data_IF_950290314239
#
_entry.id   IF_950290314239
#
_cell.length_a   1.000
_cell.length_b   1.000
_cell.length_c   1.000
_cell.angle_alpha   90.00
_cell.angle_beta   90.00
_cell.angle_gamma   90.00
#
_symmetry.space_group_name_H-M   'P 1'
#
loop_
_entity.id
_entity.type
_entity.pdbx_description
1 polymer ?
#
# COMPACT_ATOMS: atom_id res chain seq x y z
N UNK A 1 29.20 -26.55 18.55
CA UNK A 1 28.99 -25.49 16.92
C UNK A 1 27.94 -25.21 16.49
N UNK A 2 27.09 -24.30 17.70
CA UNK A 2 25.53 -24.29 16.73
C UNK A 2 25.62 -23.06 15.57
N UNK A 3 25.92 -23.36 14.64
CA UNK A 3 25.19 -21.94 13.43
C UNK A 3 24.07 -21.11 13.80
N UNK A 4 24.72 -20.30 14.10
CA UNK A 4 23.54 -18.78 14.37
C UNK A 4 23.19 -18.90 13.09
N UNK A 5 22.31 -19.35 12.22
CA UNK A 5 21.48 -18.66 10.72
C UNK A 5 20.95 -17.88 11.34
N UNK A 6 21.60 -16.19 11.07
CA UNK A 6 21.04 -15.34 10.76
C UNK A 6 19.38 -15.43 10.03
N UNK A 7 18.45 -15.89 10.61
CA UNK A 7 17.10 -15.54 9.62
C UNK A 7 16.79 -14.27 9.51
N UNK A 8 17.04 -14.35 8.56
CA UNK A 8 17.24 -12.58 7.18
C UNK A 8 15.23 -12.76 7.65
N UNK A 9 14.54 -11.97 8.86
CA UNK A 9 13.14 -11.88 8.92
C UNK A 9 12.21 -11.30 7.70
N UNK A 10 12.02 -12.05 7.05
CA UNK A 10 10.98 -11.30 5.61
C UNK A 10 9.89 -10.79 6.49
N UNK A 11 9.76 -9.80 5.97
CA UNK A 11 7.93 -9.49 6.85
C UNK A 11 7.11 -10.14 6.58
N UNK A 12 6.83 -10.76 7.67
CA UNK A 12 5.27 -11.63 7.89
C UNK A 12 3.90 -10.90 6.54
N UNK A 13 2.75 -11.86 6.79
CA UNK A 13 1.91 -11.63 5.49
C UNK A 13 1.01 -10.12 6.44
N UNK A 14 0.51 -9.14 5.90
CA UNK A 14 -0.14 -7.88 6.58
C UNK A 14 -0.01 -6.64 5.94
N UNK A 15 -0.76 -5.61 6.82
CA UNK A 15 -0.43 -4.38 6.14
C UNK A 15 0.72 -3.59 7.01
N UNK A 16 1.43 -2.93 5.85
CA UNK A 16 2.19 -1.83 6.31
C UNK A 16 2.19 -0.86 5.79
N UNK A 17 2.89 0.26 7.14
CA UNK A 17 3.13 2.21 6.44
C UNK A 17 4.26 1.98 5.49
N UNK A 18 4.04 2.54 4.66
CA UNK A 18 5.14 2.78 3.12
C UNK A 18 5.00 4.40 3.10
N UNK A 19 6.12 4.84 2.86
CA UNK A 19 6.46 5.70 1.88
C UNK A 19 6.53 5.36 0.38
N UNK A 20 5.13 6.28 -0.46
CA UNK A 20 5.26 5.74 -1.44
C UNK A 20 5.11 7.18 -2.58
N UNK A 21 6.14 7.46 -3.70
CA UNK A 21 6.27 8.20 -4.16
C UNK A 21 6.48 7.85 -5.93
N UNK A 22 5.59 9.15 -6.36
CA UNK A 22 4.84 8.23 -7.95
C UNK A 22 4.74 9.91 -8.17
N UNK A 23 5.33 10.11 -9.82
CA UNK A 23 4.81 11.42 -10.48
C UNK A 23 3.15 11.17 -10.86
N UNK A 24 2.87 12.05 -11.38
CA UNK A 24 1.98 12.72 -11.90
C UNK A 24 1.88 12.44 -13.29
N UNK A 25 1.17 11.63 -14.24
CA UNK A 25 1.60 11.98 -15.53
C UNK A 25 0.97 13.43 -16.48
N UNK A 26 1.89 14.02 -16.13
CA UNK A 26 1.30 15.55 -16.36
C UNK A 26 2.05 16.56 -15.86
N UNK A 27 2.83 15.96 -14.79
CA UNK A 27 3.41 17.09 -13.28
C UNK A 27 4.59 16.73 -13.57
N UNK A 28 5.91 17.48 -13.81
CA UNK A 28 6.99 17.51 -13.54
C UNK A 28 7.52 17.08 -11.96
N UNK A 29 6.70 16.95 -11.25
CA UNK A 29 6.61 17.16 -9.84
C UNK A 29 6.00 15.46 -9.18
N UNK A 30 7.31 14.83 -8.55
CA UNK A 30 6.64 13.69 -7.44
C UNK A 30 6.26 14.37 -6.25
N UNK A 31 4.90 13.49 -6.08
CA UNK A 31 4.21 13.99 -4.63
C UNK A 31 4.97 12.38 -4.15
N UNK A 32 5.59 12.70 -2.46
CA UNK A 32 5.23 11.56 -1.98
C UNK A 32 3.89 11.37 -0.87
N UNK A 33 3.33 10.33 -0.55
CA UNK A 33 2.16 10.33 0.40
C UNK A 33 2.72 9.00 1.44
N UNK A 34 2.27 8.82 2.17
CA UNK A 34 2.63 7.74 3.37
C UNK A 34 1.07 6.96 3.75
N UNK A 35 1.71 5.80 3.01
CA UNK A 35 0.30 5.13 2.43
C UNK A 35 0.32 3.66 2.97
N UNK A 36 -0.60 3.07 3.00
CA UNK A 36 -0.57 1.36 3.50
C UNK A 36 -0.53 0.39 2.48
N UNK A 37 0.23 -0.36 2.64
CA UNK A 37 0.69 -1.45 1.76
C UNK A 37 0.09 -2.76 2.03
N UNK A 38 -0.12 -3.70 1.42
CA UNK A 38 -0.09 -5.29 1.33
C UNK A 38 0.64 -5.71 1.61
N UNK A 39 1.14 -6.27 2.27
CA UNK A 39 2.41 -7.45 2.05
C UNK A 39 1.87 -9.31 2.14
N UNK A 40 2.10 -10.16 0.81
CA UNK A 40 1.57 -11.39 1.03
C UNK A 40 3.29 -12.27 0.41
N UNK A 41 4.07 -13.15 1.56
CA UNK A 41 4.62 -13.87 1.05
C UNK A 41 5.79 -12.88 0.63
N UNK A 42 6.34 -11.88 1.40
CA UNK A 42 7.29 -11.18 1.33
C UNK A 42 7.22 -10.15 0.17
N UNK A 43 6.07 -10.23 -0.60
CA UNK A 43 5.81 -9.43 -1.88
C UNK A 43 4.90 -8.24 -1.61
N UNK A 44 5.28 -7.27 -2.12
CA UNK A 44 4.01 -5.92 -2.27
C UNK A 44 3.13 -6.38 -3.04
N UNK A 45 1.84 -6.66 -2.81
CA UNK A 45 0.77 -7.07 -3.50
C UNK A 45 -0.26 -5.60 -3.61
N UNK A 46 -0.54 -5.35 -2.88
CA UNK A 46 -1.18 -3.65 -3.11
C UNK A 46 -0.51 -3.02 -2.76
N UNK A 47 -1.10 -1.52 -2.81
CA UNK A 47 -1.02 0.31 -2.10
C UNK A 47 -2.39 0.44 -1.96
N UNK A 48 -2.43 0.56 -0.95
CA UNK A 48 -4.26 1.15 -0.43
C UNK A 48 -3.70 2.70 -0.13
N UNK A 49 -4.57 3.28 -0.64
CA UNK A 49 -4.70 4.73 -1.98
C UNK A 49 -5.97 5.05 -1.54
N UNK A 50 -6.15 5.62 -0.33
CA UNK A 50 -7.33 6.30 0.07
C UNK A 50 -8.46 7.25 -0.05
N UNK A 51 -7.79 8.12 -0.96
CA UNK A 51 -8.44 8.99 -2.21
C UNK A 51 -8.60 8.76 -3.73
N UNK A 52 -9.19 9.46 -4.58
CA UNK A 52 -8.39 9.52 -5.68
C UNK A 52 -7.13 8.87 -6.16
N UNK A 53 -7.38 8.15 -6.93
CA UNK A 53 -5.78 7.58 -7.55
C UNK A 53 -5.53 8.25 -8.98
N UNK A 54 -5.12 8.17 -9.34
CA UNK A 54 -4.58 8.74 -11.26
C UNK A 54 -4.64 7.42 -11.83
N UNK A 55 -4.18 6.30 -11.02
CA UNK A 55 -4.10 4.55 -11.69
C UNK A 55 -4.55 3.97 -10.48
N UNK A 56 -6.08 3.26 -11.38
CA UNK A 56 -6.41 2.18 -10.72
C UNK A 56 -6.54 1.06 -11.08
N UNK A 57 -5.20 0.82 -11.69
CA UNK A 57 -4.86 -0.54 -12.15
C UNK A 57 -4.51 -1.17 -11.12
N UNK A 58 -4.54 -2.69 -11.04
CA UNK A 58 -3.70 -3.74 -9.64
C UNK A 58 -2.33 -3.37 -10.39
N UNK A 59 -1.19 -3.89 -8.86
CA UNK A 59 -0.09 -3.85 -9.30
C UNK A 59 0.61 -5.09 -9.70
N UNK A 60 1.72 -4.93 -10.09
CA UNK A 60 2.54 -6.88 -10.27
C UNK A 60 3.06 -7.32 -8.95
N UNK A 61 2.92 -8.11 -8.08
CA UNK A 61 3.19 -8.31 -7.04
C UNK A 61 4.93 -8.51 -7.28
N UNK A 62 5.63 -7.55 -6.13
CA UNK A 62 7.05 -7.72 -6.25
C UNK A 62 7.50 -7.97 -4.79
N UNK A 63 8.83 -9.07 -4.95
CA UNK A 63 9.52 -9.24 -3.64
C UNK A 63 10.18 -7.92 -2.96
N UNK A 64 10.14 -7.78 -1.90
CA UNK A 64 10.25 -6.62 -1.23
C UNK A 64 11.96 -6.96 -0.84
N UNK A 65 12.89 -6.40 -0.98
CA UNK A 65 14.44 -6.03 -0.76
C UNK A 65 14.54 -6.23 0.99
N UNK A 66 15.83 -6.34 1.87
CA UNK A 66 15.91 -6.43 2.90
C UNK A 66 15.96 -5.00 3.29
N UNK A 67 16.41 -3.91 2.77
CA UNK A 67 16.58 -2.27 2.92
C UNK A 67 14.80 -2.00 3.26
N UNK A 68 14.19 -2.53 2.44
CA UNK A 68 12.55 -2.34 2.55
C UNK A 68 12.17 -0.85 1.00
N UNK A 69 13.03 -1.12 0.12
CA UNK A 69 12.78 -0.15 -0.95
C UNK A 69 12.68 -0.63 -2.36
N UNK A 70 11.40 -0.31 -2.71
CA UNK A 70 10.65 -1.89 -3.65
C UNK A 70 10.30 -0.35 -5.22
N UNK A 71 10.34 -0.83 -6.09
CA UNK A 71 9.81 -0.45 -7.39
C UNK A 71 8.54 -1.03 -7.84
N UNK A 72 7.71 -0.49 -7.69
CA UNK A 72 6.65 -1.32 -8.24
C UNK A 72 6.01 -0.72 -9.51
N UNK A 73 5.45 -1.35 -10.75
CA UNK A 73 5.02 -1.33 -11.86
C UNK A 73 3.11 -1.54 -11.53
N UNK A 74 2.69 -0.36 -11.95
CA UNK A 74 0.82 -0.88 -12.17
C UNK A 74 0.46 -1.92 -13.50
N UNK A 75 -0.18 -2.31 -13.70
CA UNK A 75 -0.76 -2.69 -15.37
C UNK A 75 -0.79 -1.78 -16.05
N UNK A 76 -1.06 -0.28 -15.70
CA UNK A 76 -0.94 0.73 -16.60
C UNK A 76 0.30 1.67 -16.84
N UNK A 77 1.53 0.88 -16.47
CA UNK A 77 2.56 1.85 -17.01
C UNK A 77 3.31 2.70 -15.64
N UNK A 78 2.24 2.74 -14.52
CA UNK A 78 2.72 3.98 -13.25
C UNK A 78 3.71 3.16 -12.35
N UNK A 79 5.17 3.98 -12.44
CA UNK A 79 5.98 3.13 -11.53
C UNK A 79 5.59 3.88 -10.41
N UNK A 80 5.77 3.29 -9.43
CA UNK A 80 5.89 3.98 -7.45
C UNK A 80 7.16 3.09 -7.17
N UNK A 81 7.66 4.18 -6.41
CA UNK A 81 8.86 3.83 -5.41
C UNK A 81 8.47 3.96 -3.58
N UNK A 82 8.36 2.59 -3.68
CA UNK A 82 7.58 2.17 -2.06
C UNK A 82 9.02 2.40 -1.41
N UNK A 83 9.19 2.83 0.37
CA UNK A 83 9.86 2.77 1.02
C UNK A 83 9.05 2.34 2.53
N UNK A 84 9.09 1.05 2.73
CA UNK A 84 8.62 0.45 4.22
C UNK A 84 9.11 1.38 5.27
N UNK A 85 8.12 1.86 6.12
CA UNK A 85 8.30 2.69 7.13
C UNK A 85 8.57 1.86 8.74
N UNK A 86 7.39 1.01 8.82
CA UNK A 86 7.19 0.43 10.01
C UNK A 86 5.73 -0.73 10.20
N UNK A 87 4.99 -0.64 10.59
CA UNK A 87 3.56 -1.58 11.01
C UNK A 87 2.83 -0.26 10.58
N UNK A 88 1.42 -0.87 9.85
CA UNK A 88 0.02 -0.09 8.93
C UNK A 88 -0.05 0.91 10.51
N UNK A 89 -0.13 1.02 11.89
CA UNK A 89 -0.48 1.51 12.90
C UNK A 89 0.45 3.03 12.80
N UNK A 90 1.38 3.32 12.16
CA UNK A 90 2.53 4.64 11.87
C UNK A 90 1.53 4.92 10.84
N UNK A 91 1.09 4.54 10.06
CA UNK A 91 0.41 5.19 8.81
C UNK A 91 -0.70 6.14 9.59
N UNK A 92 -1.83 4.74 10.16
CA UNK A 92 -2.91 5.24 10.74
C UNK A 92 -3.14 6.63 11.84
N UNK A 93 -2.23 6.64 12.58
CA UNK A 93 -1.84 8.37 13.57
C UNK A 93 -1.56 9.11 12.84
N UNK A 94 -0.81 9.00 11.49
CA UNK A 94 -0.20 10.24 10.95
C UNK A 94 -1.38 10.99 9.95
N UNK A 95 -2.58 10.05 9.78
CA UNK A 95 -3.51 10.67 8.61
C UNK A 95 -4.96 10.50 9.26
N UNK A 96 -5.65 9.78 10.09
CA UNK A 96 -6.60 9.82 10.55
C UNK A 96 -7.59 8.78 9.82
N UNK A 97 -7.01 7.81 9.08
CA UNK A 97 -7.54 6.86 8.32
C UNK A 97 -8.39 6.17 9.09
N UNK A 98 -9.37 5.08 8.70
CA UNK A 98 -10.44 4.50 9.19
C UNK A 98 -10.85 3.65 7.89
N UNK A 99 -11.17 2.08 8.10
CA UNK A 99 -11.26 1.10 7.05
C UNK A 99 -12.62 1.33 6.77
N UNK A 100 -12.41 1.02 4.98
CA UNK A 100 -13.54 1.19 4.43
C UNK A 100 -14.60 0.40 4.70
N UNK A 101 -16.04 1.18 5.11
CA UNK A 101 -17.39 0.32 4.85
C UNK A 101 -17.95 -0.36 3.77
N UNK A 102 -17.24 0.08 3.03
CA UNK A 102 -17.74 -1.02 1.73
C UNK A 102 -17.84 -2.89 2.27
N UNK A 103 -18.41 -3.11 1.27
CA UNK A 103 -18.27 -4.54 0.98
C UNK A 103 -17.81 -4.71 -0.24
N UNK A 104 -17.10 -6.08 -0.63
CA UNK A 104 -16.72 -6.51 -2.05
C UNK A 104 -17.71 -7.34 -2.66
N UNK A 105 -17.59 -7.86 -3.42
CA UNK A 105 -18.50 -8.69 -4.51
C UNK A 105 -18.83 -10.05 -3.78
N UNK A 106 -17.76 -10.26 -3.06
CA UNK A 106 -18.25 -11.56 -2.10
C UNK A 106 -18.52 -11.33 -1.22
N UNK A 107 -19.20 -10.15 -0.31
CA UNK A 107 -19.79 -9.37 0.73
C UNK A 107 -19.20 -9.41 1.69
N UNK A 108 -17.38 -9.79 1.93
CA UNK A 108 -16.55 -9.58 2.94
C UNK A 108 -16.58 -7.92 2.83
N UNK A 109 -15.94 -7.28 4.34
CA UNK A 109 -15.85 -6.38 4.18
C UNK A 109 -14.32 -5.67 3.49
N UNK A 110 -14.66 -4.35 3.00
CA UNK A 110 -13.22 -4.32 2.35
C UNK A 110 -12.34 -3.90 3.28
N UNK A 111 -11.15 -4.22 3.02
CA UNK A 111 -9.65 -4.26 3.79
C UNK A 111 -8.98 -3.04 3.58
N UNK A 112 -9.51 -2.12 2.16
CA UNK A 112 -8.91 -0.63 2.37
C UNK A 112 -9.08 0.18 3.45
N UNK A 113 -8.35 1.27 3.73
CA UNK A 113 -8.78 2.34 4.31
C UNK A 113 -8.60 3.87 3.73
N UNK A 114 -9.35 4.59 4.45
CA UNK A 114 -9.75 5.84 3.70
C UNK A 114 -9.73 6.91 4.74
N UNK A 115 -9.43 7.90 4.06
CA UNK A 115 -9.55 9.48 4.98
C UNK A 115 -11.13 9.96 4.28
N UNK A 116 -11.57 9.25 4.04
CA UNK A 116 -13.03 9.85 3.44
C UNK A 116 -14.13 10.36 4.85
N UNK A 117 -14.82 11.15 4.70
CA UNK A 117 -16.12 11.47 5.80
C UNK A 117 -17.18 10.84 6.04
N UNK A 118 -17.19 10.24 4.35
CA UNK A 118 -18.39 9.23 4.37
C UNK A 118 -17.45 7.29 5.20
N UNK A 119 -16.53 7.40 5.24
CA UNK A 119 -15.99 6.09 5.34
C UNK A 119 -15.70 4.98 3.89
N UNK A 120 -16.05 5.29 3.12
CA UNK A 120 -15.99 4.32 2.06
C UNK A 120 -14.78 5.17 0.99
N UNK A 121 -13.99 3.62 0.64
CA UNK A 121 -12.57 4.53 -0.32
C UNK A 121 -13.22 4.56 -1.60
N UNK A 122 -12.64 5.08 -2.62
CA UNK A 122 -12.55 5.24 -3.88
C UNK A 122 -13.11 4.40 -4.90
N UNK A 123 -12.94 2.90 -4.79
CA UNK A 123 -14.01 2.22 -5.63
C UNK A 123 -15.45 1.91 -4.48
N UNK A 124 -15.56 2.66 -3.11
CA UNK A 124 -17.18 2.64 -2.88
C UNK A 124 -18.00 3.81 -2.49
N UNK A 125 -17.20 5.13 -3.13
CA UNK A 125 -17.31 6.06 -2.89
C UNK A 125 -18.15 6.24 -4.14
N UNK A 126 -19.82 6.78 -4.81
CA UNK A 126 -20.43 6.67 -5.94
C UNK A 126 -21.36 5.89 -6.12
N UNK A 127 -22.62 5.26 -5.50
CA UNK A 127 -23.19 4.78 -5.83
C UNK A 127 -23.94 5.77 -5.47
#
# INVERSE_FOLDING_TARGET
>A
MLAITSCKKTPPDGNYCAKVIYADSGSKKSAFYTLIVEVKENKLVDISFPEEHFDQSEIKAVEIPKDGKVTVVSQSGTVYKVEMKGPAEECLKAVNMLQCKGKSKDGSRCKRLTSNKNGLCWQHQGK
#
